data_IF_463203208214
#
_entry.id   IF_463203208214
#
_cell.length_a   1.000
_cell.length_b   1.000
_cell.length_c   1.000
_cell.angle_alpha   90.00
_cell.angle_beta   90.00
_cell.angle_gamma   90.00
#
_symmetry.space_group_name_H-M   'P 1'
#
loop_
_entity.id
_entity.type
_entity.pdbx_description
1 polymer ?
#
# COMPACT_ATOMS: atom_id res chain seq x y z
N UNK A 1 -28.80 26.51 31.73
CA UNK A 1 -28.74 26.96 30.23
C UNK A 1 -27.00 27.12 29.79
N UNK A 2 -26.29 27.24 30.97
CA UNK A 2 -24.95 27.50 30.77
C UNK A 2 -24.18 26.32 30.11
N UNK A 3 -24.36 24.96 30.53
CA UNK A 3 -23.72 23.48 29.40
C UNK A 3 -24.14 23.43 28.17
N UNK A 4 -25.45 24.18 27.63
CA UNK A 4 -25.11 23.24 26.36
C UNK A 4 -24.55 24.54 25.13
N UNK A 5 -24.32 26.09 25.41
CA UNK A 5 -23.12 26.50 24.98
C UNK A 5 -22.17 26.10 24.63
N UNK A 6 -21.41 25.49 26.19
CA UNK A 6 -20.04 24.97 26.38
C UNK A 6 -19.91 23.98 25.65
N UNK A 7 -20.60 23.01 24.88
CA UNK A 7 -20.77 21.77 24.62
C UNK A 7 -20.78 22.30 22.83
N UNK A 8 -21.48 22.97 22.38
CA UNK A 8 -21.32 23.89 21.13
C UNK A 8 -20.16 24.02 20.76
N UNK A 9 -19.39 24.93 21.88
CA UNK A 9 -18.26 25.99 21.51
C UNK A 9 -16.80 24.46 21.64
N UNK A 10 -17.11 23.74 22.04
CA UNK A 10 -16.27 22.41 22.04
C UNK A 10 -16.67 21.33 20.94
N UNK A 11 -17.68 21.26 20.23
CA UNK A 11 -17.81 20.95 18.98
C UNK A 11 -17.74 21.56 18.06
N UNK A 12 -17.55 22.74 18.08
CA UNK A 12 -17.53 23.86 17.01
C UNK A 12 -16.18 24.02 16.61
N UNK A 13 -14.78 23.80 17.75
CA UNK A 13 -13.70 23.98 18.32
C UNK A 13 -12.83 22.84 17.24
N UNK A 14 -13.89 21.49 17.98
CA UNK A 14 -12.87 20.43 17.64
C UNK A 14 -12.87 20.35 16.07
N UNK A 15 -14.13 20.61 15.73
CA UNK A 15 -14.50 20.59 13.89
C UNK A 15 -13.32 21.46 12.99
N UNK A 16 -13.39 22.72 13.88
CA UNK A 16 -12.39 23.43 12.60
C UNK A 16 -11.17 22.81 12.72
N UNK A 17 -10.50 22.65 14.04
CA UNK A 17 -9.46 21.53 14.31
C UNK A 17 -9.45 20.46 13.15
N UNK A 18 -10.46 19.86 13.11
CA UNK A 18 -10.29 18.70 12.11
C UNK A 18 -10.03 19.46 10.74
N UNK A 19 -10.77 20.41 10.20
CA UNK A 19 -10.91 20.18 8.45
C UNK A 19 -9.46 21.26 8.72
N UNK A 20 -8.73 22.06 9.40
CA UNK A 20 -7.89 22.28 8.84
C UNK A 20 -6.37 21.63 9.05
N UNK A 21 -6.71 20.18 10.02
CA UNK A 21 -5.97 19.29 9.30
C UNK A 21 -5.56 18.62 8.23
N UNK A 22 -7.23 18.26 7.78
CA UNK A 22 -7.47 17.47 6.52
C UNK A 22 -7.15 19.08 4.82
N UNK A 23 -6.94 20.22 5.56
CA UNK A 23 -6.77 21.10 4.84
C UNK A 23 -5.09 21.19 4.39
N UNK A 24 -4.14 20.88 5.45
CA UNK A 24 -2.79 20.85 5.68
C UNK A 24 -2.75 19.29 4.87
N UNK A 25 -3.03 18.28 5.31
CA UNK A 25 -3.04 17.09 4.32
C UNK A 25 -3.03 17.24 2.92
N UNK A 26 -3.92 17.89 2.23
CA UNK A 26 -4.67 18.27 0.85
C UNK A 26 -3.61 19.25 0.60
N UNK A 27 -2.82 20.32 1.20
CA UNK A 27 -2.11 21.14 0.63
C UNK A 27 -0.38 20.12 0.19
N UNK A 28 -0.36 19.31 0.99
CA UNK A 28 1.27 18.21 1.06
C UNK A 28 0.90 17.71 -0.46
N UNK A 29 -0.16 17.01 -0.23
CA UNK A 29 -0.79 16.05 -1.74
C UNK A 29 -0.73 16.89 -3.01
N UNK A 30 -1.41 18.36 -2.74
CA UNK A 30 -1.46 18.82 -3.79
C UNK A 30 -0.18 19.19 -4.32
N UNK A 31 1.04 19.19 -3.96
CA UNK A 31 2.22 19.71 -4.42
C UNK A 31 3.05 18.47 -5.51
N UNK A 32 3.00 18.58 -6.68
CA UNK A 32 3.40 17.51 -7.17
C UNK A 32 4.40 16.37 -7.10
N UNK A 33 5.22 16.89 -6.20
CA UNK A 33 6.22 16.08 -4.98
C UNK A 33 4.87 15.18 -3.80
N UNK A 34 5.10 14.17 -4.16
CA UNK A 34 4.51 13.21 -3.00
C UNK A 34 5.29 13.17 -1.66
N UNK A 35 5.15 13.37 -0.55
CA UNK A 35 6.16 13.15 0.80
C UNK A 35 6.84 11.78 0.67
N UNK A 36 8.53 11.09 0.67
CA UNK A 36 8.67 10.01 0.81
C UNK A 36 8.71 9.32 2.12
N UNK A 37 8.39 10.05 3.65
CA UNK A 37 8.32 10.04 4.39
C UNK A 37 7.49 11.10 5.21
N UNK A 38 6.00 11.06 5.36
CA UNK A 38 5.55 11.86 6.28
C UNK A 38 5.58 11.83 7.43
N UNK A 39 5.87 11.07 8.17
CA UNK A 39 5.85 10.89 9.71
C UNK A 39 7.28 11.71 9.58
N UNK A 40 8.45 11.65 8.95
CA UNK A 40 9.83 12.50 9.29
C UNK A 40 9.77 13.62 8.69
N UNK A 41 9.33 14.34 7.08
CA UNK A 41 9.33 15.32 6.68
C UNK A 41 8.22 16.34 7.49
N UNK A 42 7.04 16.07 8.29
CA UNK A 42 6.06 16.63 8.67
C UNK A 42 5.64 15.84 10.26
N UNK A 43 6.05 15.99 10.94
CA UNK A 43 5.93 15.12 12.81
C UNK A 43 4.65 15.80 13.42
N UNK A 44 4.51 17.00 13.14
CA UNK A 44 3.34 17.51 14.37
C UNK A 44 2.49 17.34 13.34
N UNK A 45 2.51 17.38 12.11
CA UNK A 45 1.15 17.35 11.29
C UNK A 45 0.47 15.74 11.16
N UNK A 46 1.40 14.81 11.25
CA UNK A 46 1.39 13.85 11.35
C UNK A 46 0.83 12.72 12.95
N UNK A 47 1.63 13.54 14.01
CA UNK A 47 0.66 13.40 15.37
C UNK A 47 -0.52 13.60 15.44
N UNK A 48 -1.15 15.21 14.93
CA UNK A 48 -2.20 15.95 14.95
C UNK A 48 -2.89 14.98 14.14
N UNK A 49 -3.07 14.55 13.23
CA UNK A 49 -4.11 13.87 12.35
C UNK A 49 -4.18 12.32 12.97
N UNK A 50 -2.48 11.80 13.48
CA UNK A 50 -3.20 10.21 14.07
C UNK A 50 -3.52 10.71 15.71
N UNK A 51 -3.87 11.93 16.22
CA UNK A 51 -4.59 12.21 17.46
C UNK A 51 -5.78 12.50 17.28
N UNK A 52 -5.80 12.86 15.96
CA UNK A 52 -7.69 13.49 15.57
C UNK A 52 -8.14 12.41 14.94
N UNK A 53 -7.83 11.83 14.08
CA UNK A 53 -8.85 10.39 13.23
C UNK A 53 -8.13 9.17 13.67
N UNK A 54 -7.45 8.94 14.85
CA UNK A 54 -6.91 8.07 15.21
C UNK A 54 -5.47 6.82 14.28
N UNK A 55 -5.68 7.15 13.20
CA UNK A 55 -4.31 6.99 12.46
C UNK A 55 -4.15 7.53 10.65
N UNK A 56 -3.20 7.44 10.53
CA UNK A 56 -2.98 8.36 9.40
C UNK A 56 -3.45 8.35 8.24
N UNK A 57 -3.46 6.40 8.04
CA UNK A 57 -4.21 6.06 7.03
C UNK A 57 -6.17 6.24 7.22
N UNK A 58 -6.27 6.42 7.98
CA UNK A 58 -7.97 6.83 8.62
C UNK A 58 -7.79 9.12 7.70
N UNK A 59 -6.73 8.69 8.65
CA UNK A 59 -6.60 10.86 8.05
C UNK A 59 -6.92 11.27 6.80
N UNK A 60 -6.11 10.51 5.80
CA UNK A 60 -6.11 10.56 4.37
C UNK A 60 -7.30 9.93 3.70
N UNK A 61 -8.05 8.69 4.03
CA UNK A 61 -9.27 8.41 3.77
C UNK A 61 -10.37 9.62 4.02
N UNK A 62 -10.34 10.14 5.47
CA UNK A 62 -10.66 11.31 5.66
C UNK A 62 -11.03 12.19 4.69
N UNK A 63 -9.74 12.68 3.82
CA UNK A 63 -9.68 13.58 3.18
C UNK A 63 -10.31 13.35 1.84
N UNK A 64 -10.76 11.95 1.81
CA UNK A 64 -11.47 11.62 0.43
C UNK A 64 -10.37 10.93 -0.49
N UNK A 65 -9.09 10.70 -0.09
CA UNK A 65 -8.25 10.17 -0.88
C UNK A 65 -7.81 8.59 -0.51
N UNK A 66 -7.78 7.53 -1.81
CA UNK A 66 -7.33 6.28 -1.60
C UNK A 66 -5.73 6.14 -0.79
N UNK A 67 -5.67 5.97 0.49
CA UNK A 67 -4.50 5.84 1.17
C UNK A 67 -3.52 4.51 0.20
N UNK A 68 -4.05 3.50 -0.08
CA UNK A 68 -3.03 2.53 -1.18
C UNK A 68 -2.62 3.12 -2.07
N UNK A 69 -3.15 4.33 -2.94
CA UNK A 69 -2.17 4.85 -3.61
C UNK A 69 -1.48 5.64 -3.13
N UNK A 70 -1.78 6.60 -1.99
CA UNK A 70 -0.98 7.92 -1.50
C UNK A 70 0.45 7.32 -0.90
N UNK A 71 0.60 5.97 -0.56
CA UNK A 71 1.55 5.20 0.26
C UNK A 71 2.16 5.34 -0.62
N UNK A 72 3.77 5.30 -0.56
CA UNK A 72 5.20 4.94 -0.65
C UNK A 72 5.69 3.36 -1.16
N UNK A 73 5.44 3.03 -0.03
CA UNK A 73 5.09 1.49 -0.42
C UNK A 73 4.57 0.17 -0.46
N UNK A 74 4.33 -0.16 -1.72
CA UNK A 74 2.91 -1.19 -1.74
C UNK A 74 2.95 -1.83 -0.52
N UNK A 75 1.54 -2.48 0.13
CA UNK A 75 1.52 -3.68 1.22
C UNK A 75 1.03 -4.95 -0.34
N UNK A 76 2.21 -6.11 -0.09
CA UNK A 76 1.79 -6.70 -0.81
C UNK A 76 0.78 -8.19 0.38
N UNK A 77 0.44 -8.90 -0.72
CA UNK A 77 -0.45 -9.98 -0.22
C UNK A 77 -0.52 -11.20 -1.36
N UNK A 78 -0.75 -12.19 -0.74
CA UNK A 78 -1.07 -13.39 -2.10
C UNK A 78 -2.21 -12.85 -3.07
N UNK A 79 -3.08 -12.88 -2.79
CA UNK A 79 -4.13 -11.74 -3.56
C UNK A 79 -3.74 -10.88 -4.45
N UNK A 80 -3.25 -9.90 -4.02
CA UNK A 80 -2.58 -8.89 -4.77
C UNK A 80 -1.60 -9.24 -5.60
N UNK A 81 -0.77 -9.92 -5.50
CA UNK A 81 -0.03 -10.31 -6.36
C UNK A 81 -0.68 -11.48 -7.64
N UNK A 82 -1.66 -12.05 -7.12
CA UNK A 82 -2.05 -12.94 -7.83
C UNK A 82 -2.87 -12.05 -8.94
N UNK A 83 -3.60 -11.20 -8.38
CA UNK A 83 -4.68 -9.84 -8.94
C UNK A 83 -2.99 -9.21 -10.72
N UNK A 84 -2.27 -9.37 -9.95
CA UNK A 84 -0.96 -8.41 -10.78
C UNK A 84 -0.56 -9.11 -11.72
N UNK A 85 -0.39 -10.04 -11.53
CA UNK A 85 0.41 -11.62 -12.33
C UNK A 85 -0.90 -11.70 -13.35
N UNK A 86 -2.23 -11.55 -13.30
CA UNK A 86 -3.35 -11.80 -14.22
C UNK A 86 -3.56 -10.49 -14.70
N UNK A 87 -3.35 -9.23 -14.50
CA UNK A 87 -3.25 -8.24 -15.31
C UNK A 87 -2.35 -8.68 -16.04
N UNK A 88 -0.76 -9.02 -15.74
CA UNK A 88 0.15 -8.57 -16.91
C UNK A 88 -0.07 -10.11 -17.89
N UNK A 89 -0.69 -10.98 -17.34
CA UNK A 89 -0.99 -11.95 -18.54
C UNK A 89 -2.12 -11.78 -19.40
N UNK A 90 -2.97 -10.91 -18.93
CA UNK A 90 -4.13 -10.53 -19.84
C UNK A 90 -3.78 -9.17 -20.75
N UNK A 91 -2.92 -8.46 -20.12
CA UNK A 91 -2.13 -7.19 -20.93
C UNK A 91 -1.55 -7.75 -22.48
N UNK A 92 -0.91 -9.21 -22.36
CA UNK A 92 -0.20 -9.94 -23.00
C UNK A 92 1.14 -9.52 -23.13
N UNK A 93 1.96 -8.80 -21.95
CA UNK A 93 3.02 -9.16 -21.74
C UNK A 93 3.58 -10.17 -21.21
N UNK A 94 5.03 -10.37 -21.48
CA UNK A 94 6.03 -11.79 -21.10
C UNK A 94 6.03 -11.63 -19.52
N UNK A 95 5.57 -12.97 -18.79
CA UNK A 95 6.16 -13.07 -17.64
C UNK A 95 7.02 -13.41 -17.36
N UNK A 96 8.12 -13.64 -18.04
CA UNK A 96 9.22 -14.23 -17.78
C UNK A 96 9.93 -13.20 -17.05
N UNK A 97 11.04 -13.65 -16.36
CA UNK A 97 11.67 -12.65 -15.07
C UNK A 97 12.54 -11.91 -15.57
N UNK A 98 13.21 -12.19 -16.71
CA UNK A 98 13.73 -11.43 -17.25
C UNK A 98 13.58 -9.93 -18.14
N UNK A 99 12.59 -9.95 -18.39
CA UNK A 99 11.63 -8.99 -19.29
C UNK A 99 10.96 -8.06 -18.73
N UNK A 100 10.20 -8.62 -17.13
CA UNK A 100 9.62 -7.79 -16.03
C UNK A 100 11.20 -7.18 -15.19
N UNK A 101 12.37 -7.57 -15.05
CA UNK A 101 13.77 -6.60 -14.55
C UNK A 101 14.28 -5.71 -15.86
N UNK A 102 13.78 -5.66 -16.93
CA UNK A 102 14.01 -4.69 -18.12
C UNK A 102 13.09 -3.48 -17.86
N UNK A 103 11.80 -3.89 -17.56
CA UNK A 103 10.81 -3.33 -17.21
C UNK A 103 10.93 -2.70 -16.31
N UNK A 104 11.92 -2.00 -15.01
CA UNK A 104 11.82 -2.10 -14.03
C UNK A 104 10.70 -2.74 -12.90
N UNK A 105 10.14 -3.74 -13.59
CA UNK A 105 8.56 -4.26 -12.50
C UNK A 105 9.64 -5.57 -11.38
N UNK A 106 10.63 -5.00 -10.80
CA UNK A 106 11.47 -5.65 -9.63
C UNK A 106 10.58 -6.05 -8.54
N UNK A 107 9.77 -5.45 -8.03
CA UNK A 107 9.01 -5.08 -7.02
C UNK A 107 7.84 -6.76 -7.27
N UNK A 108 7.49 -6.72 -7.98
CA UNK A 108 6.61 -7.93 -8.31
C UNK A 108 7.35 -9.44 -7.90
N UNK A 109 8.30 -9.61 -8.56
CA UNK A 109 9.13 -10.65 -8.81
C UNK A 109 9.53 -10.75 -7.28
N UNK A 110 10.48 -9.65 -6.74
CA UNK A 110 10.42 -10.06 -4.73
C UNK A 110 9.26 -9.99 -4.01
N UNK A 111 8.41 -9.40 -4.32
CA UNK A 111 7.00 -9.87 -3.27
C UNK A 111 6.79 -11.04 -3.71
N UNK A 112 6.33 -11.90 -4.89
CA UNK A 112 6.06 -13.51 -5.19
C UNK A 112 7.38 -14.32 -4.81
N UNK A 113 8.52 -13.82 -4.74
CA UNK A 113 9.74 -14.27 -3.82
C UNK A 113 8.96 -14.54 -2.70
N UNK A 114 9.14 -13.38 -1.81
CA UNK A 114 8.67 -13.55 -0.40
C UNK A 114 7.13 -14.36 0.20
N UNK A 115 6.32 -14.28 -0.63
CA UNK A 115 5.20 -14.81 -0.39
C UNK A 115 4.33 -16.01 -0.82
N UNK A 116 5.23 -16.37 -1.91
CA UNK A 116 5.36 -18.21 -2.40
C UNK A 116 6.33 -18.57 -2.47
N UNK A 117 7.73 -18.00 -1.86
CA UNK A 117 8.55 -18.87 -2.14
C UNK A 117 9.58 -18.66 -3.17
N UNK A 118 8.69 -18.63 -4.59
CA UNK A 118 9.37 -18.29 -5.79
C UNK A 118 8.32 -17.53 -7.46
N UNK A 119 8.38 -17.33 -7.91
CA UNK A 119 7.90 -16.71 -9.29
C UNK A 119 6.97 -18.30 -10.04
N UNK A 120 7.71 -19.11 -9.81
CA UNK A 120 6.98 -20.01 -10.61
C UNK A 120 5.81 -20.36 -9.99
N UNK A 121 5.97 -20.51 -8.42
CA UNK A 121 5.00 -21.04 -7.13
C UNK A 121 4.06 -19.84 -7.85
N UNK A 122 3.81 -18.94 -7.62
CA UNK A 122 3.09 -17.67 -7.92
C UNK A 122 2.21 -18.20 -9.28
N UNK A 123 2.46 -18.00 -10.57
CA UNK A 123 2.56 -18.50 -11.79
C UNK A 123 1.14 -19.39 -11.87
N UNK A 124 2.08 -20.74 -10.82
CA UNK A 124 1.05 -21.90 -10.87
C UNK A 124 -0.22 -21.76 -9.86
N UNK A 125 -0.36 -20.54 -8.80
CA UNK A 125 -1.44 -20.28 -8.09
C UNK A 125 -2.33 -19.63 -8.88
N UNK A 126 -1.96 -18.95 -9.67
CA UNK A 126 -2.58 -17.68 -10.76
C UNK A 126 -3.36 -18.89 -11.84
N UNK A 127 -3.08 -20.42 -11.62
CA UNK A 127 -3.64 -21.12 -13.15
C UNK A 127 -2.68 -20.89 -14.06
N UNK A 128 -1.30 -20.36 -14.38
CA UNK A 128 -0.91 -19.80 -15.26
C UNK A 128 0.63 -21.49 -15.94
N UNK A 129 0.52 -21.88 -16.44
CA UNK A 129 1.79 -23.07 -17.05
C UNK A 129 2.31 -22.54 -17.61
N UNK A 130 3.73 -21.90 -16.42
CA UNK A 130 4.91 -21.45 -17.43
C UNK A 130 6.38 -22.33 -17.27
N UNK A 131 7.41 -22.52 -18.42
CA UNK A 131 8.04 -23.34 -18.89
C UNK A 131 9.65 -22.40 -18.63
N UNK A 132 10.03 -23.01 -17.71
CA UNK A 132 11.57 -22.57 -17.43
C UNK A 132 12.16 -23.76 -18.31
N UNK A 133 13.05 -22.49 -19.47
CA UNK A 133 13.88 -23.55 -20.28
C UNK A 133 15.33 -23.88 -19.42
N UNK A 134 15.45 -25.30 -18.86
CA UNK A 134 16.45 -26.09 -17.73
C UNK A 134 16.63 -25.64 -16.52
N UNK A 135 15.45 -26.63 -15.72
CA UNK A 135 16.91 -27.37 -14.85
C UNK A 135 16.99 -26.85 -13.45
N UNK A 136 16.00 -26.51 -12.53
CA UNK A 136 16.01 -27.16 -11.02
C UNK A 136 14.98 -27.98 -10.36
N UNK A 137 14.80 -28.71 -10.18
CA UNK A 137 13.75 -29.32 -9.28
C UNK A 137 13.77 -28.71 -7.64
N UNK A 138 13.06 -27.96 -7.17
CA UNK A 138 13.05 -27.30 -6.11
C UNK A 138 12.53 -28.04 -5.24
N UNK A 139 13.08 -28.88 -4.53
CA UNK A 139 12.99 -29.99 -3.72
C UNK A 139 13.36 -29.49 -2.06
N UNK A 140 12.34 -28.59 -1.51
CA UNK A 140 12.45 -27.74 -0.15
C UNK A 140 11.38 -27.18 0.47
N UNK A 141 9.99 -27.01 0.43
CA UNK A 141 10.19 -27.46 2.44
C UNK A 141 9.20 -27.94 2.84
N UNK A 142 9.11 -28.75 3.39
CA UNK A 142 9.24 -28.98 5.04
C UNK A 142 8.71 -28.32 5.94
N UNK A 143 7.56 -28.32 6.04
CA UNK A 143 6.61 -27.77 7.35
C UNK A 143 7.16 -29.10 8.16
N UNK A 144 8.17 -28.76 8.98
CA UNK A 144 8.27 -29.14 10.98
C UNK A 144 7.43 -27.41 11.23
N UNK A 145 5.63 -28.50 12.02
CA UNK A 145 5.37 -27.92 13.05
C UNK A 145 5.74 -28.43 13.98
N UNK A 146 6.30 -27.25 14.97
CA UNK A 146 6.41 -28.06 16.76
C UNK A 146 4.87 -27.20 17.37
#
# INVERSE_FOLDING_TARGET
MVSFLQDISSVVYRRDSLEKIKEEIKAIYSNSQKPVNVAKQYPALYLKARKAFGSWKKAIEACGMDYERTRNRRKWSREKIANEIKKLYSSGKSLRPSDLKKEGMTYILSAATYHFGSWAKALYFCGIKFSYGKGKETNSCGHKSA
#
